data_IF_430191612575
#
_entry.id   IF_430191612575
#
_cell.length_a   1.000
_cell.length_b   1.000
_cell.length_c   1.000
_cell.angle_alpha   90.00
_cell.angle_beta   90.00
_cell.angle_gamma   90.00
#
_symmetry.space_group_name_H-M   'P 1'
#
loop_
_entity.id
_entity.type
_entity.pdbx_description
1 polymer ?
#
# COMPACT_ATOMS: atom_id res chain seq x y z
N UNK A 1 55.22 16.95 36.93
CA UNK A 1 53.88 17.55 37.11
C UNK A 1 53.66 18.97 36.01
N UNK A 2 54.52 18.93 34.88
CA UNK A 2 54.01 19.64 34.17
C UNK A 2 53.50 19.67 32.60
N UNK A 3 54.10 18.41 32.41
CA UNK A 3 53.54 17.88 30.74
C UNK A 3 52.16 17.52 30.75
N UNK A 4 51.80 17.03 32.02
CA UNK A 4 49.87 17.04 32.30
C UNK A 4 49.43 18.31 31.93
N UNK A 5 49.49 19.08 32.16
CA UNK A 5 49.16 20.86 31.85
C UNK A 5 49.16 21.16 30.19
N UNK A 6 50.63 20.82 30.09
CA UNK A 6 50.61 21.10 28.04
C UNK A 6 49.84 20.46 27.22
N UNK A 7 49.40 19.12 27.77
CA UNK A 7 48.53 18.57 26.98
C UNK A 7 47.34 18.63 27.33
N UNK A 8 46.82 19.40 28.00
CA UNK A 8 45.51 19.88 28.05
C UNK A 8 45.39 21.19 27.43
N UNK A 9 45.80 21.68 27.50
CA UNK A 9 45.71 23.15 26.78
C UNK A 9 45.92 22.86 25.33
N UNK A 10 46.78 21.70 25.09
CA UNK A 10 46.51 21.30 23.68
C UNK A 10 45.49 20.83 22.86
N UNK A 11 44.33 20.34 23.83
CA UNK A 11 43.41 19.69 23.55
C UNK A 11 42.26 21.49 22.78
N UNK A 12 42.85 22.01 22.80
CA UNK A 12 41.78 23.17 23.01
C UNK A 12 41.05 23.19 21.28
N UNK A 13 39.88 23.50 20.81
CA UNK A 13 39.08 23.81 20.00
C UNK A 13 39.65 24.18 19.21
N UNK A 14 40.52 23.96 17.95
CA UNK A 14 40.74 24.18 16.72
C UNK A 14 40.29 25.98 16.48
N UNK A 15 41.25 26.81 15.97
CA UNK A 15 40.58 27.65 15.75
C UNK A 15 40.10 27.73 14.31
N UNK A 16 38.83 28.17 13.82
CA UNK A 16 37.96 28.48 12.98
C UNK A 16 38.20 29.54 12.62
N UNK A 17 39.23 29.32 11.12
CA UNK A 17 39.22 30.35 10.75
C UNK A 17 38.11 31.17 9.62
N UNK A 18 37.74 30.28 9.36
CA UNK A 18 36.62 30.51 8.41
C UNK A 18 35.05 30.87 9.25
N UNK A 19 34.93 30.89 10.61
CA UNK A 19 33.95 31.08 11.41
C UNK A 19 32.40 30.49 11.01
N UNK A 20 32.85 29.65 10.27
CA UNK A 20 32.20 28.33 10.35
C UNK A 20 32.30 26.93 11.02
N UNK A 21 31.61 26.36 12.38
CA UNK A 21 31.93 25.54 13.41
C UNK A 21 30.45 24.69 12.94
N UNK A 22 31.29 23.31 12.20
CA UNK A 22 29.93 22.36 12.26
C UNK A 22 29.58 21.90 13.46
N UNK A 23 29.83 21.86 15.04
CA UNK A 23 29.67 21.90 15.79
C UNK A 23 28.73 22.62 16.45
N UNK A 24 29.01 23.83 16.40
CA UNK A 24 27.51 24.92 16.43
C UNK A 24 26.16 24.51 15.49
N UNK A 25 26.69 24.38 14.43
CA UNK A 25 26.05 24.18 13.50
C UNK A 25 24.84 22.90 14.02
N UNK A 26 25.37 21.93 13.95
CA UNK A 26 24.85 20.68 14.80
C UNK A 26 24.29 20.79 16.04
N UNK A 27 24.63 22.14 16.90
CA UNK A 27 23.74 22.04 18.30
C UNK A 27 22.69 23.15 17.86
N UNK A 28 23.00 24.01 16.94
CA UNK A 28 21.72 25.00 16.39
C UNK A 28 20.54 24.15 15.32
N UNK A 29 20.92 23.45 14.65
CA UNK A 29 19.94 22.46 13.98
C UNK A 29 19.71 21.14 14.71
N UNK A 30 18.10 20.93 14.91
CA UNK A 30 17.76 19.77 15.37
C UNK A 30 17.60 19.15 14.31
N UNK A 31 16.86 17.95 14.49
CA UNK A 31 16.27 16.35 13.87
C UNK A 31 15.72 17.28 12.81
N UNK A 32 15.46 17.65 11.41
CA UNK A 32 14.86 18.23 10.61
C UNK A 32 13.44 17.33 10.66
N UNK A 33 11.95 18.45 10.74
CA UNK A 33 10.61 18.13 11.00
C UNK A 33 10.75 17.83 9.78
N UNK A 34 10.26 16.84 9.59
CA UNK A 34 10.05 15.58 8.09
C UNK A 34 8.72 14.98 8.02
N UNK A 35 7.93 15.48 8.97
CA UNK A 35 6.37 15.03 9.35
C UNK A 35 5.92 15.79 7.83
N UNK A 36 6.00 17.26 7.29
CA UNK A 36 4.94 17.41 5.75
C UNK A 36 5.44 16.38 5.12
N UNK A 37 6.21 15.72 5.20
CA UNK A 37 6.43 14.25 4.22
C UNK A 37 5.64 13.01 3.86
N UNK A 38 4.89 13.15 5.15
CA UNK A 38 4.20 11.85 5.80
C UNK A 38 2.65 12.05 6.34
N UNK A 39 2.33 13.52 6.21
CA UNK A 39 1.41 14.11 6.49
C UNK A 39 0.37 14.58 5.15
N UNK A 40 -0.99 14.27 5.43
CA UNK A 40 -1.97 14.81 4.25
C UNK A 40 -2.38 13.68 3.05
N UNK A 41 -2.39 14.33 1.97
CA UNK A 41 -2.16 13.17 0.80
C UNK A 41 -1.23 12.17 0.39
N UNK A 42 -0.16 12.43 1.46
CA UNK A 42 1.07 11.53 1.16
C UNK A 42 1.08 10.19 2.36
N UNK A 43 0.11 10.21 2.84
CA UNK A 43 -0.31 8.81 4.18
C UNK A 43 -1.04 7.56 3.58
N UNK A 44 0.13 6.43 4.13
CA UNK A 44 -0.26 5.24 3.13
C UNK A 44 -1.79 4.87 2.72
N UNK A 45 -2.72 5.40 4.08
CA UNK A 45 -4.10 5.45 3.27
C UNK A 45 -4.34 6.28 2.78
N UNK A 46 -4.30 7.33 2.35
CA UNK A 46 -5.22 7.80 1.31
C UNK A 46 -4.06 7.54 -0.17
N UNK A 47 -2.80 7.17 -0.15
CA UNK A 47 -2.23 6.31 -1.30
C UNK A 47 -3.66 4.92 -2.02
N UNK A 48 -4.15 4.75 -0.97
CA UNK A 48 -5.13 3.43 -1.29
C UNK A 48 -6.72 3.67 -1.26
N UNK A 49 -6.81 4.80 -1.48
CA UNK A 49 -8.07 5.28 -1.64
C UNK A 49 -8.55 5.20 -3.06
N UNK A 50 -6.64 5.77 -4.00
CA UNK A 50 -7.28 5.42 -5.21
C UNK A 50 -6.83 4.58 -6.12
N UNK A 51 -6.56 3.43 -5.26
CA UNK A 51 -6.21 2.50 -6.59
C UNK A 51 -7.41 1.59 -7.17
N UNK A 52 -8.35 1.45 -6.78
CA UNK A 52 -9.35 0.94 -6.91
C UNK A 52 -11.01 2.01 -7.65
N UNK A 53 -10.60 2.71 -8.30
CA UNK A 53 -11.07 3.49 -8.80
C UNK A 53 -12.50 3.06 -9.47
N UNK A 54 -13.92 3.36 -8.61
CA UNK A 54 -15.19 2.38 -9.26
C UNK A 54 -15.39 1.51 -8.93
N UNK A 55 -14.76 1.02 -8.21
CA UNK A 55 -15.10 -0.56 -6.95
C UNK A 55 -16.23 -0.28 -6.26
N UNK A 56 -16.64 0.86 -5.90
CA UNK A 56 -18.28 0.69 -5.01
C UNK A 56 -19.38 0.94 -6.38
N UNK A 57 -19.46 1.59 -7.34
CA UNK A 57 -20.57 1.45 -8.41
C UNK A 57 -19.94 0.54 -9.23
N UNK A 58 -19.15 -0.36 -9.48
CA UNK A 58 -18.91 -1.73 -9.69
C UNK A 58 -19.84 -2.72 -8.66
N UNK A 59 -19.62 -2.82 -7.44
CA UNK A 59 -20.41 -3.42 -6.79
C UNK A 59 -21.38 -3.58 -6.80
N UNK A 60 -22.60 -1.96 -6.71
CA UNK A 60 -23.60 -1.87 -6.89
C UNK A 60 -24.26 -2.40 -7.96
N UNK A 61 -23.24 -2.27 -9.29
CA UNK A 61 -24.02 -2.11 -10.32
C UNK A 61 -24.19 -4.07 -10.07
N UNK A 62 -23.42 -4.46 -9.71
CA UNK A 62 -23.18 -6.33 -9.63
C UNK A 62 -23.98 -6.96 -8.69
N UNK A 63 -24.67 -6.28 -7.90
CA UNK A 63 -25.66 -6.29 -6.97
C UNK A 63 -26.63 -6.55 -7.21
N UNK A 64 -27.18 -5.61 -8.70
CA UNK A 64 -28.10 -5.06 -9.03
C UNK A 64 -28.56 -6.01 -9.77
N UNK A 65 -26.95 -6.20 -10.40
CA UNK A 65 -27.38 -7.57 -11.92
C UNK A 65 -28.29 -8.74 -11.06
N UNK A 66 -26.93 -9.44 -10.12
CA UNK A 66 -27.71 -10.82 -9.20
C UNK A 66 -28.88 -10.52 -8.70
N UNK A 67 -29.87 -9.21 -8.41
CA UNK A 67 -30.76 -9.23 -7.86
C UNK A 67 -32.12 -9.42 -8.99
N UNK A 68 -31.75 -8.96 -10.00
CA UNK A 68 -32.12 -9.18 -10.85
C UNK A 68 -32.46 -10.29 -11.71
N UNK A 69 -31.14 -11.05 -11.68
CA UNK A 69 -31.00 -12.75 -12.33
C UNK A 69 -32.06 -13.42 -11.16
N UNK A 70 -32.02 -12.70 -9.83
CA UNK A 70 -32.56 -13.92 -8.75
C UNK A 70 -33.94 -14.09 -8.13
N UNK A 71 -34.48 -12.66 -8.69
CA UNK A 71 -35.91 -12.56 -8.41
C UNK A 71 -36.66 -12.60 -10.11
N UNK A 72 -36.04 -11.87 -11.11
CA UNK A 72 -36.76 -11.58 -11.99
C UNK A 72 -36.83 -12.86 -13.07
N UNK A 73 -35.06 -13.48 -13.33
CA UNK A 73 -35.39 -14.64 -14.13
C UNK A 73 -35.73 -15.63 -13.40
N UNK A 74 -35.78 -16.11 -12.26
CA UNK A 74 -36.15 -17.67 -11.51
C UNK A 74 -37.62 -17.40 -11.48
N UNK A 75 -38.29 -16.03 -11.33
CA UNK A 75 -39.75 -16.58 -11.76
C UNK A 75 -39.90 -16.59 -12.98
N UNK A 76 -39.37 -16.68 -13.71
CA UNK A 76 -39.65 -16.97 -15.17
C UNK A 76 -39.49 -18.53 -15.96
N UNK A 77 -38.26 -18.79 -14.87
CA UNK A 77 -37.93 -20.20 -15.66
C UNK A 77 -38.34 -21.38 -15.07
N UNK A 78 -39.13 -20.85 -14.17
CA UNK A 78 -39.85 -22.82 -12.96
C UNK A 78 -40.56 -23.37 -14.14
N UNK A 79 -40.17 -23.90 -15.30
CA UNK A 79 -40.79 -24.89 -16.21
C UNK A 79 -39.77 -25.51 -16.87
N UNK A 80 -38.74 -26.40 -16.21
CA UNK A 80 -37.72 -26.80 -17.05
C UNK A 80 -36.94 -27.81 -15.89
N UNK A 81 -37.78 -28.82 -15.76
CA UNK A 81 -36.67 -30.55 -15.34
C UNK A 81 -35.17 -30.74 -15.88
N UNK A 82 -34.40 -31.07 -15.41
CA UNK A 82 -33.35 -31.12 -15.50
C UNK A 82 -32.17 -31.61 -14.64
N UNK A 83 -32.46 -33.01 -13.98
CA UNK A 83 -31.99 -34.02 -12.99
C UNK A 83 -30.84 -33.98 -13.58
N UNK A 84 -29.46 -33.97 -12.43
CA UNK A 84 -28.16 -34.19 -12.57
C UNK A 84 -28.32 -35.92 -13.11
N UNK A 85 -27.02 -35.89 -14.25
CA UNK A 85 -26.66 -37.57 -14.15
C UNK A 85 -25.01 -37.43 -14.46
N UNK A 86 -23.91 -38.17 -13.96
CA UNK A 86 -22.82 -38.56 -14.37
C UNK A 86 -23.23 -39.56 -14.33
N UNK A 87 -22.54 -39.84 -15.87
CA UNK A 87 -21.96 -41.26 -16.29
C UNK A 87 -21.47 -41.21 -17.16
N UNK A 88 -20.09 -41.96 -17.39
CA UNK A 88 -19.54 -42.17 -18.22
C UNK A 88 -20.14 -43.29 -19.23
N UNK A 89 -19.93 -43.06 -20.66
CA UNK A 89 -20.05 -44.74 -21.72
C UNK A 89 -18.87 -44.46 -22.66
N UNK A 90 -17.82 -44.83 -22.82
CA UNK A 90 -16.91 -44.98 -23.98
C UNK A 90 -18.01 -45.91 -25.42
N UNK A 91 -17.75 -46.25 -26.34
CA UNK A 91 -17.74 -46.51 -27.66
C UNK A 91 -17.96 -45.80 -28.88
N UNK A 92 -16.91 -45.85 -29.81
CA UNK A 92 -16.13 -47.29 -30.28
C UNK A 92 -16.78 -47.49 -31.48
N UNK A 93 -17.09 -47.41 -32.33
CA UNK A 93 -16.99 -47.48 -33.95
C UNK A 93 -17.13 -46.55 -35.27
N UNK A 94 -15.77 -46.91 -35.78
CA UNK A 94 -15.37 -45.96 -36.74
C UNK A 94 -15.93 -47.12 -38.09
N UNK A 95 -17.01 -46.34 -38.77
CA UNK A 95 -17.42 -46.93 -40.25
C UNK A 95 -15.88 -46.98 -41.40
N UNK A 96 -15.37 -47.86 -41.62
CA UNK A 96 -15.18 -47.97 -43.20
C UNK A 96 -14.20 -49.27 -43.42
#
# INVERSE_FOLDING_TARGET
MLATRILRAANGAKPNITGFDINKLRAATGTPNEAWRYQGPFTRWNRFKGTLPGLGTATVAFTIYCLYEHFFLEDAHHHGHGEGHGHGHGHGEEKH
#
